data_IF_001114215549
#
_entry.id   IF_001114215549
#
_cell.length_a   1.000
_cell.length_b   1.000
_cell.length_c   1.000
_cell.angle_alpha   90.00
_cell.angle_beta   90.00
_cell.angle_gamma   90.00
#
_symmetry.space_group_name_H-M   'P 1'
#
loop_
_entity.id
_entity.type
_entity.pdbx_description
1 polymer ?
#
# COMPACT_ATOMS: atom_id res chain seq x y z
N UNK A 1 18.85 2.42 -0.73
CA UNK A 1 17.50 2.51 0.14
C UNK A 1 16.18 2.05 0.19
N UNK A 2 15.65 1.86 -1.67
CA UNK A 2 14.31 1.69 -2.06
C UNK A 2 14.37 0.03 -1.60
N UNK A 3 15.37 -0.88 -1.71
CA UNK A 3 15.30 -2.68 -0.80
C UNK A 3 14.84 -2.06 0.59
N UNK A 4 15.45 -1.62 1.47
CA UNK A 4 14.91 -1.72 2.62
C UNK A 4 13.59 -1.29 2.97
N UNK A 5 13.12 0.01 1.88
CA UNK A 5 11.57 0.42 2.06
C UNK A 5 11.21 -0.18 1.39
N UNK A 6 10.91 -1.29 0.67
CA UNK A 6 9.94 -2.33 0.43
C UNK A 6 10.42 -3.51 1.60
N UNK A 7 11.73 -4.15 1.78
CA UNK A 7 11.92 -5.21 2.92
C UNK A 7 11.00 -4.66 3.85
N UNK A 8 10.54 -3.43 4.55
CA UNK A 8 10.01 -2.99 5.59
C UNK A 8 8.28 -2.99 5.34
N UNK A 9 8.30 -2.42 3.90
CA UNK A 9 6.81 -2.19 3.18
C UNK A 9 5.86 -3.57 3.29
N UNK A 10 6.90 -4.42 2.95
CA UNK A 10 6.07 -5.76 2.87
C UNK A 10 5.04 -6.59 3.80
N UNK A 11 6.00 -6.75 5.27
CA UNK A 11 5.34 -7.50 6.61
C UNK A 11 4.08 -6.51 6.49
N UNK A 12 4.66 -4.51 6.67
CA UNK A 12 3.13 -4.16 7.10
C UNK A 12 2.03 -4.55 6.31
N UNK A 13 2.51 -4.55 5.36
CA UNK A 13 1.37 -4.67 4.10
C UNK A 13 1.00 -6.10 4.63
N UNK A 14 1.57 -7.30 4.65
CA UNK A 14 0.74 -8.54 5.38
C UNK A 14 0.53 -8.35 6.57
N UNK A 15 0.89 -7.64 7.43
CA UNK A 15 0.26 -7.80 9.23
C UNK A 15 -1.08 -7.03 9.08
N UNK A 16 -1.11 -5.51 7.85
CA UNK A 16 -2.49 -4.92 7.96
C UNK A 16 -3.47 -5.80 7.50
N UNK A 17 -3.21 -6.84 6.25
CA UNK A 17 -3.97 -7.47 5.73
C UNK A 17 -4.50 -8.72 6.71
N UNK A 18 -3.95 -8.99 7.29
CA UNK A 18 -4.44 -10.12 8.46
C UNK A 18 -5.12 -9.61 9.64
N UNK A 19 -4.33 -8.29 10.43
CA UNK A 19 -5.01 -7.62 11.42
C UNK A 19 -6.59 -7.05 10.84
N UNK A 20 -6.72 -6.60 9.08
CA UNK A 20 -8.30 -6.31 8.86
C UNK A 20 -8.91 -7.21 8.95
N UNK A 21 -8.88 -8.57 9.08
CA UNK A 21 -9.79 -9.88 9.38
C UNK A 21 -10.23 -10.44 11.14
N UNK A 22 -8.88 -9.60 11.45
CA UNK A 22 -9.28 -10.07 12.99
C UNK A 22 -9.69 -9.59 14.10
N UNK A 23 -9.31 -8.11 13.58
CA UNK A 23 -9.79 -6.67 14.81
C UNK A 23 -11.41 -6.24 14.41
N UNK A 24 -12.00 -6.54 15.56
CA UNK A 24 -13.29 -5.94 15.89
C UNK A 24 -13.60 -4.57 14.72
N UNK A 25 -14.66 -4.59 14.22
CA UNK A 25 -14.96 -3.16 12.97
C UNK A 25 -15.20 -1.81 13.84
N UNK A 26 -15.61 -2.10 15.30
CA UNK A 26 -15.61 -1.11 16.27
C UNK A 26 -14.34 -0.69 17.16
N UNK A 27 -13.03 -0.79 17.05
CA UNK A 27 -11.94 -0.75 17.56
C UNK A 27 -10.93 -0.74 16.12
N UNK A 28 -11.41 -1.25 14.77
CA UNK A 28 -10.53 -0.44 14.04
C UNK A 28 -10.00 1.05 13.57
N UNK A 29 -9.10 1.19 13.15
CA UNK A 29 -8.84 2.61 12.49
C UNK A 29 -9.59 2.85 11.31
N UNK A 30 -8.82 1.92 10.12
CA UNK A 30 -8.84 1.59 8.90
C UNK A 30 -9.67 0.64 8.57
N UNK A 31 -10.11 0.74 7.25
CA UNK A 31 -11.01 -0.51 7.28
C UNK A 31 -11.05 -1.41 7.10
N UNK A 32 -11.78 -2.58 7.14
CA UNK A 32 -11.52 -4.03 7.41
C UNK A 32 -12.17 -5.00 6.51
N UNK A 33 -12.67 -4.02 5.53
CA UNK A 33 -13.38 -4.97 4.42
C UNK A 33 -12.55 -6.21 3.64
N UNK A 34 -12.96 -7.23 3.54
CA UNK A 34 -12.63 -8.47 3.12
C UNK A 34 -11.52 -8.15 1.84
N UNK A 35 -12.25 -7.73 0.84
CA UNK A 35 -11.44 -7.21 -0.50
C UNK A 35 -10.36 -5.99 -0.32
N UNK A 36 -10.33 -5.49 0.37
CA UNK A 36 -9.07 -4.36 1.00
C UNK A 36 -8.21 -5.18 2.01
N UNK A 37 -8.65 -6.17 2.69
CA UNK A 37 -7.60 -6.99 3.27
C UNK A 37 -6.84 -7.40 2.37
N UNK A 38 -7.58 -8.44 1.43
CA UNK A 38 -7.01 -8.88 0.56
C UNK A 38 -6.03 -8.42 -0.43
N UNK A 39 -6.30 -7.22 -1.25
CA UNK A 39 -5.27 -6.60 -1.71
C UNK A 39 -4.15 -6.03 -0.72
N UNK A 40 -4.19 -5.94 0.45
CA UNK A 40 -2.54 -5.44 1.14
C UNK A 40 -1.98 -6.58 1.22
N UNK A 41 -3.25 -7.93 0.82
CA UNK A 41 -1.86 -9.31 1.30
C UNK A 41 -1.30 -9.64 0.03
N UNK A 42 -2.19 -9.38 -1.22
CA UNK A 42 -1.60 -9.44 -2.48
C UNK A 42 -0.12 -8.87 -2.78
N UNK A 43 0.08 -7.11 -2.24
CA UNK A 43 0.59 -6.39 -2.57
C UNK A 43 1.97 -6.77 -1.53
N UNK A 44 1.93 -7.02 -0.47
CA UNK A 44 2.72 -7.49 0.78
C UNK A 44 3.50 -8.51 0.55
N UNK A 45 2.93 -9.56 -0.05
CA UNK A 45 3.55 -10.95 -0.72
C UNK A 45 3.96 -10.50 -2.06
N UNK A 46 3.76 -9.94 -2.75
CA UNK A 46 4.27 -9.58 -4.03
C UNK A 46 5.17 -8.43 -3.73
N UNK A 47 5.76 -7.44 -3.12
CA UNK A 47 6.16 -6.40 -2.21
C UNK A 47 7.12 -7.01 -2.15
N UNK A 48 7.56 -8.52 -1.25
CA UNK A 48 8.34 -9.42 -0.67
C UNK A 48 9.08 -9.87 -1.15
N UNK A 49 8.46 -10.71 -2.81
CA UNK A 49 9.31 -11.27 -3.48
C UNK A 49 10.28 -10.29 -4.37
N UNK A 50 9.46 -9.33 -5.11
CA UNK A 50 10.49 -8.13 -5.58
C UNK A 50 11.71 -7.65 -4.24
N UNK A 51 11.24 -7.47 -3.32
CA UNK A 51 12.64 -6.91 -2.48
C UNK A 51 13.28 -8.10 -2.64
N UNK A 52 13.43 -9.36 -2.52
CA UNK A 52 14.42 -10.91 -2.86
C UNK A 52 15.27 -10.56 -3.60
N UNK A 53 14.45 -10.06 -5.05
CA UNK A 53 15.31 -10.23 -6.27
C UNK A 53 16.19 -8.75 -6.28
N UNK A 54 16.31 -8.00 -5.39
CA UNK A 54 17.70 -7.11 -5.52
C UNK A 54 17.43 -6.61 -6.88
N UNK A 55 16.02 -6.44 -7.89
CA UNK A 55 16.29 -5.32 -9.00
C UNK A 55 15.92 -4.42 -8.73
N UNK A 56 16.95 -3.31 -8.80
CA UNK A 56 16.70 -1.48 -8.29
C UNK A 56 15.45 -1.30 -9.26
N UNK A 57 15.60 -1.53 -10.31
CA UNK A 57 14.35 -1.31 -11.67
C UNK A 57 13.10 -1.58 -10.65
N UNK A 58 13.07 -3.00 -10.53
CA UNK A 58 11.96 -3.44 -10.22
C UNK A 58 11.55 -3.35 -9.03
N UNK A 59 12.24 -2.77 -8.27
CA UNK A 59 11.77 -2.24 -6.57
C UNK A 59 11.60 -1.16 -6.42
N UNK A 60 11.54 -0.20 -7.40
CA UNK A 60 11.51 1.40 -7.73
C UNK A 60 10.24 1.42 -8.30
N UNK A 61 9.99 0.52 -9.71
CA UNK A 61 8.56 0.70 -10.59
C UNK A 61 7.37 0.58 -9.41
N UNK A 62 7.78 -1.06 -8.21
CA UNK A 62 6.64 -1.04 -7.37
C UNK A 62 6.32 0.11 -6.19
N UNK A 63 7.29 0.39 -6.06
CA UNK A 63 7.37 1.58 -4.77
C UNK A 63 6.46 2.69 -5.50
N UNK A 64 6.58 3.02 -6.69
CA UNK A 64 6.30 4.12 -7.35
C UNK A 64 4.83 3.64 -7.78
N UNK A 65 4.40 2.45 -8.81
CA UNK A 65 3.37 1.69 -8.75
C UNK A 65 2.03 1.85 -7.50
N UNK A 66 3.06 1.39 -6.05
CA UNK A 66 1.33 1.42 -5.09
C UNK A 66 1.85 2.58 -5.15
N UNK A 67 2.45 3.43 -4.53
CA UNK A 67 2.21 4.93 -4.39
C UNK A 67 1.49 5.51 -5.07
N UNK A 68 1.08 5.13 -6.65
CA UNK A 68 0.35 5.74 -7.15
C UNK A 68 -1.57 4.93 -6.93
N UNK A 69 -0.67 3.66 -6.63
CA UNK A 69 -2.17 3.40 -6.19
C UNK A 69 -3.17 3.72 -5.07
N UNK A 70 -2.21 4.16 -4.06
CA UNK A 70 -2.55 4.38 -2.38
C UNK A 70 -3.38 6.32 -3.04
N UNK A 71 -2.67 7.03 -3.44
CA UNK A 71 -2.70 8.35 -4.12
C UNK A 71 -4.22 8.04 -5.27
N UNK A 72 -4.35 7.09 -5.89
CA UNK A 72 -5.42 6.96 -6.27
C UNK A 72 -6.71 6.66 -5.03
N UNK A 73 -6.60 5.82 -4.60
CA UNK A 73 -7.89 4.99 -3.70
C UNK A 73 -8.05 6.18 -2.62
N UNK A 74 -7.69 7.54 -2.38
CA UNK A 74 -7.75 8.78 -1.11
C UNK A 74 -8.38 9.44 -2.52
N UNK A 75 -8.21 9.57 -3.83
CA UNK A 75 -9.16 10.44 -4.83
C UNK A 75 -10.32 9.37 -4.78
N UNK A 76 -10.20 8.28 -4.82
CA UNK A 76 -11.90 7.27 -5.42
C UNK A 76 -12.25 7.33 -4.31
N UNK A 77 -11.74 7.43 -3.02
CA UNK A 77 -12.85 7.53 -2.25
C UNK A 77 -13.31 8.81 -1.96
N UNK A 78 -13.27 9.99 -2.44
CA UNK A 78 -13.75 11.26 -2.11
C UNK A 78 -14.78 11.85 -3.54
N UNK A 79 -14.40 10.60 -4.71
CA UNK A 79 -15.36 10.61 -5.82
C UNK A 79 -16.21 9.42 -6.10
N UNK A 80 -16.76 8.59 -5.24
CA UNK A 80 -17.05 7.19 -5.71
C UNK A 80 -16.99 6.42 -6.96
N UNK A 81 -15.17 6.59 -6.81
CA UNK A 81 -14.79 5.73 -8.01
C UNK A 81 -14.41 4.04 -7.63
N UNK A 82 -14.27 3.04 -8.61
CA UNK A 82 -13.70 1.69 -8.36
C UNK A 82 -12.41 1.97 -7.34
N UNK A 83 -12.27 0.82 -6.45
CA UNK A 83 -13.38 -0.25 -5.43
C UNK A 83 -13.78 0.75 -4.32
N UNK A 84 -14.50 2.09 -4.30
CA UNK A 84 -14.91 2.58 -2.91
C UNK A 84 -15.74 1.24 -2.28
N UNK A 85 -16.67 0.82 -3.25
CA UNK A 85 -18.13 -0.06 -2.76
C UNK A 85 -17.57 -1.60 -1.83
N UNK A 86 -16.53 -1.60 -2.82
CA UNK A 86 -15.81 -2.99 -2.08
C UNK A 86 -14.77 -2.38 -0.71
N UNK A 87 -13.83 -1.55 -0.90
CA UNK A 87 -12.71 -1.58 -0.15
C UNK A 87 -13.19 -0.57 1.04
N UNK A 88 -14.86 0.22 1.22
CA UNK A 88 -15.46 0.68 2.11
C UNK A 88 -14.25 1.99 3.35
N UNK A 89 -13.32 2.17 2.64
CA UNK A 89 -12.25 2.93 2.92
C UNK A 89 -12.80 4.17 4.06
N UNK A 90 -12.05 4.85 5.52
CA UNK A 90 -12.36 5.34 6.59
C UNK A 90 -11.67 6.52 5.99
N UNK A 91 -11.53 7.10 6.76
CA UNK A 91 -11.23 8.60 6.76
C UNK A 91 -9.28 8.58 7.29
N UNK A 92 -9.56 7.57 8.02
CA UNK A 92 -7.83 6.72 8.35
C UNK A 92 -6.78 6.63 7.01
N UNK A 93 -7.47 5.67 6.35
CA UNK A 93 -7.55 5.13 5.32
C UNK A 93 -7.13 6.14 3.86
N UNK A 94 -7.65 7.15 3.95
CA UNK A 94 -7.16 8.71 3.04
C UNK A 94 -6.16 9.15 3.49
N UNK A 95 -5.83 9.44 5.05
CA UNK A 95 -4.91 9.68 5.23
C UNK A 95 -3.94 8.77 5.34
N UNK A 96 -3.44 7.78 5.16
CA UNK A 96 -2.23 7.02 5.31
C UNK A 96 -1.89 7.52 3.62
N UNK A 97 -2.79 6.56 2.92
CA UNK A 97 -3.21 6.98 1.16
C UNK A 97 -2.25 8.01 0.79
N UNK A 98 -2.58 9.06 1.23
CA UNK A 98 -1.94 10.58 1.01
C UNK A 98 -0.19 10.53 1.63
N UNK A 99 -0.47 10.32 2.92
CA UNK A 99 0.88 10.58 3.54
C UNK A 99 1.93 9.39 2.94
N UNK A 100 1.70 8.48 3.01
CA UNK A 100 2.34 6.93 2.42
C UNK A 100 2.55 6.86 1.10
N UNK A 101 1.24 7.37 0.17
CA UNK A 101 1.48 6.84 -1.34
C UNK A 101 2.54 8.05 -1.71
N UNK A 102 2.43 9.55 -0.93
CA UNK A 102 3.38 10.10 -1.46
C UNK A 102 4.94 9.71 -1.46
N UNK A 103 5.06 9.28 -0.14
CA UNK A 103 6.29 9.29 0.47
C UNK A 103 6.94 7.79 -0.51
N UNK A 104 6.17 6.99 -0.95
CA UNK A 104 6.37 5.94 -1.88
C UNK A 104 6.77 6.27 -3.01
N UNK A 105 6.47 7.01 -4.29
CA UNK A 105 6.18 7.75 -5.09
C UNK A 105 7.97 8.54 -4.96
N UNK A 106 7.94 9.31 -4.27
CA UNK A 106 9.33 10.20 -4.03
C UNK A 106 10.48 9.19 -3.30
N UNK A 107 10.31 8.42 -3.16
CA UNK A 107 11.44 7.24 -2.74
C UNK A 107 11.98 6.56 -3.39
N UNK A 108 10.57 5.93 -4.56
CA UNK A 108 11.05 4.87 -5.53
C UNK A 108 11.33 5.86 -6.59
N UNK A 109 10.93 7.23 -6.96
CA UNK A 109 11.76 8.07 -8.37
C UNK A 109 13.54 8.21 -7.87
N UNK A 110 13.46 8.44 -6.70
CA UNK A 110 14.72 9.26 -6.25
C UNK A 110 15.53 7.73 -6.24
N UNK A 111 15.38 6.62 -5.69
CA UNK A 111 16.11 5.04 -6.20
C UNK A 111 16.02 4.62 -7.47
N UNK A 112 15.42 5.63 -8.74
CA UNK A 112 15.55 4.87 -9.77
C UNK A 112 16.76 5.89 -10.86
N UNK A 113 16.58 7.06 -10.19
CA UNK A 113 17.39 8.23 -10.98
C UNK A 113 18.68 8.51 -10.04
N UNK A 114 19.13 8.04 -9.08
CA UNK A 114 20.70 7.52 -8.32
C UNK A 114 21.12 6.31 -8.57
N UNK A 115 20.39 4.98 -8.96
CA UNK A 115 21.04 4.03 -9.39
C UNK A 115 21.58 3.83 -10.52
#
# INVERSE_FOLDING_TARGET
MNQLVLAVLAPVLILAGILGFVVPPQRALTSGAPAYNVFHLIFGVLGGVIALTGNDPAIGAFLIGFGLIDLYQAVASKRDLFPKTWFRWRWADDVLHVVVGAALVVVGMIGIITN
#
